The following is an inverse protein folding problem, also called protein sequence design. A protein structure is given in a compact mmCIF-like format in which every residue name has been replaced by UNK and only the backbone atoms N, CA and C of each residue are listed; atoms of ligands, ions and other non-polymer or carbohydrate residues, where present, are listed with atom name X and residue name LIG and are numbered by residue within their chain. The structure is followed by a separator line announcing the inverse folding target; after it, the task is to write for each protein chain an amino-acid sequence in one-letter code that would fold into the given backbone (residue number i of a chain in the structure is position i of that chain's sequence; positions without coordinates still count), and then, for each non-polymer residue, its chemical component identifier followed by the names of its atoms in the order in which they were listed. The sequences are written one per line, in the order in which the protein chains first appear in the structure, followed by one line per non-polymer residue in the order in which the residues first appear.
data_IF_029952993316
#
_entry.id   IF_029952993316
#
_cell.length_a   1.000
_cell.length_b   1.000
_cell.length_c   1.000
_cell.angle_alpha   90.00
_cell.angle_beta   90.00
_cell.angle_gamma   90.00
#
_symmetry.space_group_name_H-M   'P 1'
#
loop_
_entity.id
_entity.type
_entity.pdbx_description
1 polymer ?
#
# COMPACT_ATOMS: atom_id res chain seq x y z
N UNK A 1 2.04 10.64 19.91
CA UNK A 1 1.17 9.91 19.11
C UNK A 1 1.22 10.68 17.61
N UNK A 2 0.94 11.98 17.39
CA UNK A 2 0.71 12.48 16.14
C UNK A 2 1.74 12.39 15.42
N UNK A 3 3.27 12.38 15.85
CA UNK A 3 4.33 12.83 15.29
C UNK A 3 4.45 11.22 14.66
N UNK A 4 4.25 9.72 15.43
CA UNK A 4 4.14 9.04 15.23
C UNK A 4 3.43 8.40 13.90
N UNK A 5 2.46 9.24 14.04
CA UNK A 5 1.11 9.11 12.92
C UNK A 5 1.46 9.64 11.45
N UNK A 6 2.11 10.77 11.63
CA UNK A 6 2.93 11.34 10.43
C UNK A 6 3.98 10.77 10.02
N UNK A 7 4.76 10.35 10.77
CA UNK A 7 5.97 9.32 10.40
C UNK A 7 5.45 7.85 9.93
N UNK A 8 4.05 7.49 10.04
CA UNK A 8 3.66 6.30 9.14
C UNK A 8 2.98 6.81 7.67
N UNK A 9 2.38 7.75 8.05
CA UNK A 9 1.90 8.14 6.90
C UNK A 9 3.10 8.47 5.39
N UNK A 10 3.96 9.25 6.13
CA UNK A 10 5.45 9.71 5.34
C UNK A 10 5.55 8.43 4.30
N UNK A 11 6.20 7.36 5.47
CA UNK A 11 6.25 6.30 5.05
C UNK A 11 5.56 4.83 3.79
N UNK A 12 4.15 5.23 4.20
CA UNK A 12 3.27 4.55 3.40
C UNK A 12 3.38 5.49 1.99
N UNK A 13 3.56 7.01 1.83
CA UNK A 13 3.24 7.75 0.46
C UNK A 13 4.66 7.30 0.17
N UNK A 14 5.97 7.06 0.60
CA UNK A 14 7.10 6.27 -0.39
C UNK A 14 7.24 5.27 -0.46
N UNK A 15 6.48 4.39 -0.44
CA UNK A 15 6.28 2.59 -0.87
C UNK A 15 5.36 2.75 -1.29
N UNK A 16 6.32 2.29 -2.82
CA UNK A 16 5.55 2.06 -3.89
C UNK A 16 5.44 0.12 -4.14
N UNK A 17 4.12 0.19 -4.49
CA UNK A 17 3.72 -1.15 -5.01
C UNK A 17 3.53 -1.32 -6.34
N UNK A 18 3.67 -2.38 -6.99
CA UNK A 18 3.30 -2.77 -8.29
C UNK A 18 2.95 -3.85 -8.35
N UNK A 19 2.10 -3.62 -9.24
CA UNK A 19 0.64 -5.02 -9.91
C UNK A 19 0.82 -4.89 -11.28
N UNK A 20 1.56 -6.14 -11.65
CA UNK A 20 0.53 -6.74 -12.75
C UNK A 20 -0.04 -7.65 -12.87
N UNK A 21 -1.66 -7.65 -13.43
CA UNK A 21 -2.49 -8.74 -13.50
C UNK A 21 -3.31 -8.42 -14.93
N UNK A 22 -3.90 -9.70 -15.39
CA UNK A 22 -4.48 -9.45 -16.24
C UNK A 22 -4.16 -8.80 -17.65
N UNK A 23 -2.71 -8.40 -17.90
CA UNK A 23 -2.10 -7.57 -18.64
C UNK A 23 -2.33 -5.75 -18.53
N UNK A 24 -2.26 -5.63 -16.79
CA UNK A 24 -2.61 -4.48 -16.63
C UNK A 24 -1.76 -4.18 -15.95
N UNK A 25 -0.55 -2.94 -15.60
CA UNK A 25 -0.10 -2.72 -14.99
C UNK A 25 -0.01 -1.33 -14.25
N UNK A 26 0.06 -1.90 -12.51
CA UNK A 26 -0.79 -0.39 -11.72
C UNK A 26 0.71 -0.54 -10.90
N UNK A 27 1.11 1.10 -10.75
CA UNK A 27 1.64 1.63 -9.21
C UNK A 27 1.08 2.30 -8.58
N UNK A 28 0.78 1.92 -7.28
CA UNK A 28 -0.13 2.30 -5.87
C UNK A 28 0.72 2.84 -5.00
N UNK A 29 0.75 3.56 -4.23
CA UNK A 29 1.48 3.72 -2.79
C UNK A 29 0.70 2.70 -1.75
N UNK A 30 1.53 2.72 -0.55
CA UNK A 30 0.96 2.37 0.85
C UNK A 30 -0.05 3.37 1.39
N UNK A 31 -0.45 4.41 1.15
CA UNK A 31 -1.64 5.64 1.24
C UNK A 31 -2.31 5.81 0.46
N UNK A 32 -2.73 4.43 -0.82
CA UNK A 32 -3.44 4.07 -1.83
C UNK A 32 -3.73 4.98 -2.97
N UNK A 33 -2.48 5.93 -3.07
CA UNK A 33 -2.62 6.70 -4.10
C UNK A 33 -2.23 5.87 -5.70
N UNK A 34 -2.98 5.87 -6.44
CA UNK A 34 -2.43 5.54 -7.70
C UNK A 34 -1.15 6.42 -8.38
N UNK A 35 -0.23 5.66 -8.64
CA UNK A 35 0.55 6.78 -9.58
C UNK A 35 0.72 6.17 -10.84
N UNK A 36 0.62 4.89 -11.55
CA UNK A 36 0.47 4.73 -12.94
C UNK A 36 -0.45 3.45 -12.68
N UNK A 37 -1.48 3.77 -13.91
CA UNK A 37 -2.18 2.72 -14.62
C UNK A 37 -2.14 2.29 -16.12
N UNK A 38 -1.40 1.30 -16.48
CA UNK A 38 -1.29 1.11 -18.27
C UNK A 38 -2.40 0.13 -18.15
N UNK A 39 -3.21 0.22 -19.07
CA UNK A 39 -4.25 -0.44 -19.45
C UNK A 39 -4.11 -1.53 -20.61
N UNK A 40 -3.39 -1.40 -21.18
CA UNK A 40 -3.03 -2.01 -22.59
C UNK A 40 -4.29 -2.60 -23.42
N UNK A 41 -5.35 -1.65 -23.16
CA UNK A 41 -6.29 -2.27 -23.90
C UNK A 41 -7.17 -3.34 -23.39
N UNK A 42 -6.80 -3.35 -22.35
CA UNK A 42 -7.92 -4.80 -21.20
C UNK A 42 -9.21 -4.18 -20.99
N UNK A 43 -10.22 -5.12 -20.78
CA UNK A 43 -11.47 -4.91 -20.21
C UNK A 43 -11.66 -3.89 -18.87
N UNK A 44 -12.67 -3.58 -18.74
CA UNK A 44 -12.99 -2.83 -17.57
C UNK A 44 -12.81 -3.91 -16.38
N UNK A 45 -13.14 -5.47 -16.89
CA UNK A 45 -12.90 -6.27 -15.95
C UNK A 45 -11.67 -6.67 -15.57
N UNK A 46 -10.93 -6.75 -16.13
CA UNK A 46 -9.57 -6.93 -15.89
C UNK A 46 -9.21 -5.64 -15.20
N UNK A 47 -9.24 -4.49 -15.57
CA UNK A 47 -9.06 -3.43 -14.82
C UNK A 47 -9.48 -3.25 -13.67
N UNK A 48 -10.22 -3.70 -13.34
CA UNK A 48 -11.32 -3.69 -11.97
C UNK A 48 -10.22 -4.74 -10.80
N UNK A 49 -10.04 -5.28 -11.64
CA UNK A 49 -9.35 -7.34 -11.03
C UNK A 49 -7.85 -6.88 -10.78
N UNK A 50 -7.07 -6.00 -11.41
CA UNK A 50 -5.85 -5.39 -11.12
C UNK A 50 -6.30 -4.13 -10.10
N UNK A 51 -7.09 -3.29 -10.16
CA UNK A 51 -7.34 -2.56 -9.21
C UNK A 51 -7.73 -3.17 -7.43
N UNK A 52 -8.47 -3.80 -7.70
CA UNK A 52 -8.67 -4.86 -6.23
C UNK A 52 -7.57 -5.21 -5.76
N UNK A 53 -6.73 -6.11 -6.19
CA UNK A 53 -5.43 -6.60 -6.29
C UNK A 53 -4.09 -5.22 -5.91
N UNK A 54 -3.95 -4.53 -6.79
CA UNK A 54 -3.56 -3.05 -6.11
C UNK A 54 -3.93 -2.60 -4.51
N UNK A 55 -5.17 -2.33 -4.53
CA UNK A 55 -5.65 -1.75 -3.24
C UNK A 55 -5.64 -2.94 -2.03
N UNK A 56 -5.91 -4.46 -2.66
CA UNK A 56 -5.55 -5.23 -1.35
C UNK A 56 -3.93 -5.12 -0.79
N UNK A 57 -3.20 -5.60 -1.92
CA UNK A 57 -1.61 -5.17 -1.49
C UNK A 57 -1.51 -3.83 -0.65
N UNK A 58 -1.66 -3.08 -0.86
CA UNK A 58 -1.10 -1.67 -0.40
C UNK A 58 -1.86 -2.35 1.27
N UNK A 59 -2.69 -2.24 1.24
CA UNK A 59 -3.45 -2.54 2.51
C UNK A 59 -2.64 -3.31 3.78
N UNK A 60 -2.11 -4.48 2.76
CA UNK A 60 -1.73 -5.27 3.36
C UNK A 60 -0.19 -4.50 4.10
N UNK A 61 0.38 -4.07 3.11
CA UNK A 61 1.35 -3.11 3.45
C UNK A 61 1.44 -2.18 4.78
N UNK A 62 0.23 -1.35 4.41
CA UNK A 62 -0.09 -0.51 5.93
C UNK A 62 -0.42 -1.34 7.17
N UNK A 63 -0.69 -2.40 7.09
CA UNK A 63 -1.15 -3.54 8.04
C UNK A 63 0.19 -4.09 8.47
N UNK A 64 1.21 -4.46 7.73
CA UNK A 64 2.51 -4.27 7.86
C UNK A 64 3.16 -3.78 9.22
N UNK A 65 3.20 -1.85 8.26
CA UNK A 65 3.98 -0.97 8.88
C UNK A 65 2.94 -0.70 10.13
N UNK A 66 1.93 -0.47 10.70
CA UNK A 66 1.15 -0.58 11.36
C UNK A 66 1.67 -1.69 13.12
N UNK A 67 1.41 -2.62 12.56
CA UNK A 67 1.69 -3.98 13.45
C UNK A 67 3.51 -3.88 13.72
N UNK A 68 4.13 -3.47 12.76
CA UNK A 68 6.02 -3.12 13.34
C UNK A 68 6.11 -2.25 14.47
N UNK A 69 5.14 -0.67 14.60
CA UNK A 69 5.23 0.06 15.15
C UNK A 69 4.79 -0.06 16.59
N UNK A 70 3.52 -0.97 16.84
CA UNK A 70 3.05 -1.44 17.99
C UNK A 70 3.51 -2.11 18.87
N UNK A 71 4.53 -3.08 18.26
CA UNK A 71 5.72 -4.00 18.73
C UNK A 71 6.90 -3.47 19.22
N UNK A 72 7.07 -2.20 18.46
CA UNK A 72 8.33 -1.55 18.41
C UNK A 72 8.35 -0.79 20.02
N UNK A 73 6.59 -0.24 19.69
CA UNK A 73 6.30 0.63 21.26
C UNK A 73 6.30 -0.31 22.64
N UNK A 74 5.68 -1.39 22.36
CA UNK A 74 5.66 -2.70 23.30
C UNK A 74 6.87 -3.08 23.86
N UNK A 75 7.58 -2.66 23.52
CA UNK A 75 9.21 -2.92 23.38
C UNK A 75 10.08 -2.15 24.53
N UNK A 76 10.06 -1.10 23.63
CA UNK A 76 10.24 0.45 23.73
C UNK A 76 9.26 0.65 25.97
N UNK A 77 8.50 0.77 25.82
CA UNK A 77 7.63 0.91 27.19
C UNK A 77 7.58 -0.26 28.22
N UNK A 78 8.25 -1.32 28.00
CA UNK A 78 7.92 -2.48 28.71
C UNK A 78 9.78 -2.85 29.45
N UNK A 79 10.43 -2.32 29.00
CA UNK A 79 11.42 -2.35 29.26
C UNK A 79 12.29 -1.59 30.41
#
# INVERSE_FOLDING_TARGET
MRDQAMMIQRQLQAEEIEVDKNGVHIVITGDQKLKTLETNGRSDNDIKEAVNEAVKKSQEAAAKKLSGMTGGIKGLLGG
#
